data_IF_255518972176
#
_entry.id   IF_255518972176
#
_cell.length_a   1.000
_cell.length_b   1.000
_cell.length_c   1.000
_cell.angle_alpha   90.00
_cell.angle_beta   90.00
_cell.angle_gamma   90.00
#
_symmetry.space_group_name_H-M   'P 1'
#
loop_
_entity.id
_entity.type
_entity.pdbx_description
1 polymer ?
#
# COMPACT_ATOMS: atom_id res chain seq x y z
N UNK A 1 -43.53 -12.61 16.66
CA UNK A 1 -42.41 -11.57 15.85
C UNK A 1 -41.59 -11.77 17.11
N UNK A 2 -40.14 -12.11 17.31
CA UNK A 2 -39.43 -11.02 17.89
C UNK A 2 -37.70 -11.48 17.40
N UNK A 3 -37.33 -10.68 16.70
CA UNK A 3 -36.43 -10.31 16.61
C UNK A 3 -34.95 -10.69 16.27
N UNK A 4 -34.34 -11.50 14.83
CA UNK A 4 -33.02 -11.10 14.73
C UNK A 4 -32.08 -11.26 15.25
N UNK A 5 -31.14 -12.29 15.26
CA UNK A 5 -29.64 -12.01 15.97
C UNK A 5 -28.80 -12.52 14.87
N UNK A 6 -28.14 -12.67 13.98
CA UNK A 6 -27.19 -13.27 13.26
C UNK A 6 -26.20 -12.19 14.16
N UNK A 7 -25.17 -13.29 14.53
CA UNK A 7 -23.81 -12.95 15.23
C UNK A 7 -22.89 -14.59 14.91
N UNK A 8 -22.33 -14.22 13.40
CA UNK A 8 -21.10 -14.39 12.84
C UNK A 8 -19.36 -14.29 13.49
N UNK A 9 -18.89 -15.17 14.80
CA UNK A 9 -18.25 -15.11 15.65
C UNK A 9 -16.98 -15.97 15.19
N UNK A 10 -16.72 -15.76 13.74
CA UNK A 10 -15.90 -16.51 12.95
C UNK A 10 -14.13 -15.09 13.90
N UNK A 11 -14.11 -15.04 14.52
CA UNK A 11 -12.71 -14.19 15.11
C UNK A 11 -11.71 -14.65 14.10
N UNK A 12 -11.51 -14.11 13.35
CA UNK A 12 -10.05 -13.46 12.56
C UNK A 12 -9.30 -13.61 13.67
N UNK A 13 -8.35 -14.46 14.10
CA UNK A 13 -7.58 -14.19 14.72
C UNK A 13 -5.95 -13.61 13.89
N UNK A 14 -5.93 -12.76 13.76
CA UNK A 14 -4.99 -11.68 13.78
C UNK A 14 -3.83 -11.96 14.05
N UNK A 15 -3.09 -13.19 13.50
CA UNK A 15 -1.58 -13.31 13.71
C UNK A 15 -1.42 -11.86 12.77
N UNK A 16 -0.92 -11.05 13.85
CA UNK A 16 0.13 -10.07 13.79
C UNK A 16 1.64 -10.72 13.21
N UNK A 17 1.79 -10.59 12.33
CA UNK A 17 3.32 -11.56 11.54
C UNK A 17 2.99 -12.20 10.95
N UNK A 18 2.13 -11.01 9.65
CA UNK A 18 1.86 -11.76 7.89
C UNK A 18 2.32 -10.10 7.31
N UNK A 19 3.45 -10.56 7.31
CA UNK A 19 4.80 -9.93 6.05
C UNK A 19 3.66 -9.52 4.95
N UNK A 20 2.64 -8.62 4.43
CA UNK A 20 2.50 -8.74 2.83
C UNK A 20 3.52 -8.37 1.99
N UNK A 21 2.69 -8.60 1.06
CA UNK A 21 3.61 -8.45 -0.70
C UNK A 21 4.47 -7.00 -0.74
N UNK A 22 3.20 -5.86 -0.50
CA UNK A 22 3.88 -4.70 -0.03
C UNK A 22 5.29 -3.76 0.56
N UNK A 23 5.92 -3.84 -0.31
CA UNK A 23 7.61 -3.62 0.37
C UNK A 23 7.40 -2.15 1.30
N UNK A 24 8.63 -2.54 2.59
CA UNK A 24 8.30 -1.44 3.79
C UNK A 24 8.38 -0.01 3.18
N UNK A 25 9.48 -0.28 1.83
CA UNK A 25 9.88 1.34 1.71
C UNK A 25 9.00 1.95 0.81
N UNK A 26 7.72 1.14 0.39
CA UNK A 26 6.16 1.79 0.03
C UNK A 26 5.46 1.93 1.27
N UNK A 27 5.18 1.88 2.43
CA UNK A 27 4.74 1.87 3.39
C UNK A 27 5.64 3.38 3.67
N UNK A 28 7.04 3.45 4.44
CA UNK A 28 8.37 4.74 5.00
C UNK A 28 7.29 5.64 3.50
N UNK A 29 7.22 5.17 2.38
CA UNK A 29 7.42 6.48 1.21
C UNK A 29 6.03 7.59 1.23
N UNK A 30 4.70 6.45 1.66
CA UNK A 30 3.44 6.88 1.65
C UNK A 30 3.29 7.98 3.36
N UNK A 31 3.60 7.36 4.12
CA UNK A 31 3.93 7.95 5.20
C UNK A 31 5.14 9.25 5.34
N UNK A 32 5.49 9.21 4.88
CA UNK A 32 6.82 10.40 4.93
C UNK A 32 6.08 11.21 4.04
N UNK A 33 5.24 11.30 2.53
CA UNK A 33 4.76 12.12 1.25
C UNK A 33 3.35 12.43 2.30
N UNK A 34 2.82 11.74 3.18
CA UNK A 34 1.68 12.23 3.98
C UNK A 34 1.54 13.32 4.82
N UNK A 35 3.03 13.23 5.59
CA UNK A 35 3.52 13.99 6.67
C UNK A 35 3.89 15.72 5.79
N UNK A 36 4.25 15.64 4.48
CA UNK A 36 4.73 17.01 4.18
C UNK A 36 3.27 17.90 3.87
N UNK A 37 3.46 19.06 3.93
CA UNK A 37 3.23 20.41 3.36
C UNK A 37 2.64 20.19 2.10
N UNK A 38 2.41 21.79 1.56
CA UNK A 38 1.54 21.56 0.28
C UNK A 38 2.80 22.37 -0.52
N UNK A 39 4.16 22.99 0.26
CA UNK A 39 4.95 23.68 -0.21
C UNK A 39 5.94 22.83 -0.36
N UNK A 40 6.29 21.67 0.56
CA UNK A 40 7.47 20.99 0.27
C UNK A 40 6.89 19.54 -0.78
N UNK A 41 5.34 19.46 -0.88
CA UNK A 41 4.88 18.58 -1.96
C UNK A 41 5.03 19.28 -3.54
N UNK A 42 5.08 20.23 -3.37
CA UNK A 42 5.68 21.12 -4.67
C UNK A 42 7.10 20.90 -5.26
N UNK A 43 7.59 20.54 -4.60
CA UNK A 43 9.22 20.56 -4.77
C UNK A 43 9.32 19.26 -5.35
N UNK A 44 8.68 18.14 -4.66
CA UNK A 44 8.61 16.83 -5.73
C UNK A 44 8.24 16.82 -6.92
N UNK A 45 8.82 15.87 -7.79
CA UNK A 45 8.34 15.31 -8.91
C UNK A 45 7.04 14.99 -9.09
N UNK A 46 6.35 15.84 -10.34
CA UNK A 46 4.92 15.01 -10.82
C UNK A 46 4.16 13.82 -10.68
N UNK A 47 5.27 13.16 -10.49
CA UNK A 47 5.05 11.42 -10.62
C UNK A 47 5.01 10.86 -9.54
N UNK A 48 6.43 11.32 -8.55
CA UNK A 48 5.96 10.98 -7.32
C UNK A 48 4.55 11.47 -6.60
N UNK A 49 4.52 12.54 -6.90
CA UNK A 49 3.12 13.63 -6.31
C UNK A 49 1.67 12.54 -6.20
N UNK A 50 2.27 12.28 -7.90
CA UNK A 50 0.76 11.82 -8.51
C UNK A 50 0.36 10.66 -8.17
N UNK A 51 1.45 9.61 -8.06
CA UNK A 51 1.53 8.16 -7.55
C UNK A 51 1.01 8.14 -5.97
N UNK A 52 1.45 9.18 -5.28
CA UNK A 52 1.60 8.84 -3.68
C UNK A 52 -0.29 9.23 -3.32
N UNK A 53 -0.33 10.41 -4.12
CA UNK A 53 -1.68 10.78 -3.83
C UNK A 53 -2.70 10.08 -4.50
N UNK A 54 -2.59 9.61 -5.13
CA UNK A 54 -3.63 8.02 -5.68
C UNK A 54 -3.70 7.14 -4.90
N UNK A 55 -3.18 6.48 -3.87
CA UNK A 55 -2.64 5.73 -3.09
C UNK A 55 -3.37 6.49 -1.84
N UNK A 56 -2.97 7.63 -1.42
CA UNK A 56 -3.80 7.84 -0.37
C UNK A 56 -5.22 7.86 -0.47
N UNK A 57 -5.60 8.44 -1.83
CA UNK A 57 -6.99 8.84 -2.25
C UNK A 57 -7.60 7.12 -2.29
N UNK A 58 -7.20 6.34 -2.03
CA UNK A 58 -7.56 5.25 -2.00
C UNK A 58 -7.78 4.89 -0.53
N UNK A 59 -7.44 5.47 0.54
CA UNK A 59 -7.43 5.51 2.08
C UNK A 59 -8.97 7.09 2.38
N UNK A 60 -9.11 7.49 1.51
CA UNK A 60 -9.53 8.51 1.02
C UNK A 60 -8.89 9.92 2.49
N UNK A 61 -7.68 10.00 2.18
CA UNK A 61 -6.77 10.64 3.00
C UNK A 61 -6.25 10.53 4.01
N UNK A 62 -6.74 8.95 4.41
CA UNK A 62 -6.45 8.45 5.49
C UNK A 62 -5.11 7.37 5.49
N UNK A 63 -3.88 8.03 6.11
CA UNK A 63 -2.62 7.27 5.59
C UNK A 63 -2.39 5.90 6.04
N UNK A 64 -2.88 4.92 7.29
CA UNK A 64 -3.16 3.57 7.15
C UNK A 64 -4.79 2.87 6.62
N UNK A 65 -5.77 3.91 6.86
CA UNK A 65 -6.66 2.83 5.62
C UNK A 65 -5.90 2.41 4.29
N UNK A 66 -5.21 3.99 3.37
CA UNK A 66 -4.42 3.76 2.07
C UNK A 66 -3.88 2.43 2.61
N UNK A 67 -2.48 2.31 3.23
CA UNK A 67 -1.43 1.18 3.39
C UNK A 67 -2.15 -0.03 3.68
N UNK A 68 -3.73 -0.14 4.01
CA UNK A 68 -4.15 -1.82 4.09
C UNK A 68 -4.40 -2.29 3.02
N UNK A 69 -5.58 -0.65 2.36
CA UNK A 69 -5.90 -1.13 0.79
C UNK A 69 -5.27 -1.30 -0.25
N UNK A 70 -3.72 -0.54 0.09
CA UNK A 70 -2.74 -0.92 -1.26
C UNK A 70 -2.18 -2.05 -0.96
N UNK A 71 -1.86 -2.52 0.44
CA UNK A 71 -1.60 -3.70 1.09
C UNK A 71 -2.02 -4.94 0.23
N UNK A 72 -3.80 -5.06 0.46
CA UNK A 72 -4.74 -6.00 -0.17
C UNK A 72 -4.64 -6.03 -1.52
N UNK A 73 -4.55 -4.87 -1.93
CA UNK A 73 -3.93 -4.67 -4.01
C UNK A 73 -2.84 -5.46 -4.19
N UNK A 74 -1.56 -4.88 -3.97
CA UNK A 74 -0.37 -6.08 -3.93
C UNK A 74 -0.43 -7.07 -3.84
N UNK A 75 -1.30 -7.46 -3.36
CA UNK A 75 -1.24 -8.82 -2.40
C UNK A 75 -2.11 -9.74 -3.46
N UNK A 76 -3.37 -9.09 -3.84
CA UNK A 76 -4.09 -9.64 -5.14
C UNK A 76 -3.73 -9.82 -6.37
N UNK A 77 -2.80 -8.56 -6.71
CA UNK A 77 -1.74 -8.65 -8.41
C UNK A 77 -0.92 -9.15 -8.16
N UNK A 78 -0.12 -9.80 -6.56
CA UNK A 78 1.02 -10.62 -6.81
C UNK A 78 0.18 -12.09 -7.30
N UNK A 79 -0.91 -12.96 -6.79
CA UNK A 79 -1.49 -13.59 -6.90
C UNK A 79 -1.89 -13.79 -8.10
N UNK A 80 -2.52 -13.25 -9.01
CA UNK A 80 -2.98 -12.91 -10.25
C UNK A 80 -2.00 -13.50 -10.73
N UNK A 81 -0.89 -12.51 -10.87
CA UNK A 81 0.72 -12.51 -11.84
C UNK A 81 1.11 -13.83 -11.54
N UNK A 82 1.31 -13.96 -10.40
CA UNK A 82 1.64 -15.53 -10.11
C UNK A 82 0.68 -17.20 -10.49
N UNK A 83 -0.27 -17.10 -10.47
CA UNK A 83 -1.15 -17.59 -11.01
C UNK A 83 -0.97 -17.52 -12.98
N UNK A 84 -0.81 -16.83 -13.57
CA UNK A 84 -1.02 -16.37 -14.62
C UNK A 84 0.72 -16.58 -15.46
N UNK A 85 1.75 -16.25 -14.46
CA UNK A 85 2.96 -15.73 -15.40
C UNK A 85 4.04 -16.33 -14.56
N UNK A 86 3.55 -17.33 -13.25
CA UNK A 86 4.48 -17.68 -12.25
C UNK A 86 5.06 -16.84 -11.38
N UNK A 87 5.47 -17.38 -9.92
CA UNK A 87 5.80 -17.06 -9.22
C UNK A 87 7.23 -15.75 -8.89
N UNK A 88 7.89 -16.58 -10.18
CA UNK A 88 9.18 -15.62 -10.58
C UNK A 88 8.72 -14.15 -11.06
N UNK A 89 8.13 -13.87 -12.06
CA UNK A 89 7.22 -12.87 -12.22
C UNK A 89 6.60 -12.21 -11.15
N UNK A 90 5.95 -12.53 -10.29
CA UNK A 90 5.16 -11.85 -9.71
C UNK A 90 6.19 -10.64 -8.39
N UNK A 91 7.42 -11.99 -8.11
CA UNK A 91 8.63 -11.51 -7.25
C UNK A 91 9.37 -10.22 -7.91
N UNK A 92 9.44 -10.38 -9.05
CA UNK A 92 10.05 -9.17 -9.84
C UNK A 92 8.98 -8.10 -9.39
N UNK A 93 7.67 -8.07 -10.25
CA UNK A 93 7.28 -7.13 -9.94
C UNK A 93 7.27 -5.96 -8.01
N UNK A 94 7.28 -7.02 -7.42
CA UNK A 94 7.82 -6.80 -6.18
C UNK A 94 9.04 -5.73 -5.60
N UNK A 95 9.64 -6.45 -6.48
CA UNK A 95 11.56 -5.65 -6.65
C UNK A 95 11.45 -4.55 -6.78
N UNK A 96 10.45 -4.55 -8.37
CA UNK A 96 10.41 -3.37 -8.87
C UNK A 96 9.59 -2.16 -8.32
N UNK A 97 8.97 -2.46 -7.89
CA UNK A 97 7.44 -1.80 -6.79
C UNK A 97 8.45 -1.11 -5.39
N UNK A 98 9.82 -1.85 -4.78
CA UNK A 98 10.46 -1.64 -3.93
C UNK A 98 11.74 -0.87 -4.55
N UNK A 99 11.82 -1.09 -5.93
CA UNK A 99 12.90 0.07 -5.88
C UNK A 99 12.34 1.34 -5.95
N UNK A 100 10.80 1.70 -7.10
CA UNK A 100 10.45 3.11 -7.44
C UNK A 100 10.09 3.29 -5.87
N UNK A 101 9.57 2.87 -4.49
CA UNK A 101 9.32 3.28 -3.48
C UNK A 101 10.15 3.74 -2.63
N UNK A 102 12.13 3.06 -3.09
CA UNK A 102 13.18 3.82 -2.55
C UNK A 102 13.65 4.66 -2.91
N UNK A 103 13.15 5.14 -4.52
CA UNK A 103 13.49 6.65 -4.99
C UNK A 103 12.25 7.56 -4.47
N UNK A 104 11.24 7.23 -4.44
CA UNK A 104 10.26 8.23 -3.30
C UNK A 104 10.71 8.55 -1.90
N UNK A 105 11.13 7.78 -1.35
CA UNK A 105 11.74 8.06 -0.40
C UNK A 105 13.07 9.04 -0.08
N UNK A 106 13.79 8.66 -1.41
CA UNK A 106 14.79 9.85 -1.94
C UNK A 106 14.56 10.97 -2.01
N UNK A 107 13.62 10.74 -2.98
CA UNK A 107 12.76 12.15 -3.13
C UNK A 107 12.31 13.46 -1.96
N UNK A 108 11.67 12.41 -1.02
CA UNK A 108 10.42 12.92 0.02
C UNK A 108 11.80 13.22 1.35
N UNK A 109 12.79 12.73 0.98
CA UNK A 109 13.83 13.17 2.06
C UNK A 109 15.06 14.91 1.68
N UNK A 110 14.56 15.13 0.63
CA UNK A 110 15.37 16.14 0.46
C UNK A 110 14.86 17.49 1.05
#
# INVERSE_FOLDING_TARGET
>A
MKKTALILATLFSLTACGGGKLPSSCVDALKGFAALDDAQKKQLSMVTTMRLKAVLRQGNGDVDKAIDVWKTTVEAQYEAVSKQKGSKTADLLISQSEQQCEEWKKEIKK
#
